data_IF_912364570680
#
_entry.id   IF_912364570680
#
_cell.length_a   1.000
_cell.length_b   1.000
_cell.length_c   1.000
_cell.angle_alpha   90.00
_cell.angle_beta   90.00
_cell.angle_gamma   90.00
#
_symmetry.space_group_name_H-M   'P 1'
#
loop_
_entity.id
_entity.type
_entity.pdbx_description
1 polymer ?
#
# COMPACT_ATOMS: atom_id res chain seq x y z
N UNK A 1 12.23 2.18 -2.98
CA UNK A 1 10.07 2.63 -3.24
C UNK A 1 10.25 4.38 -2.32
N UNK A 2 9.74 4.26 -0.66
CA UNK A 2 9.65 5.21 0.18
C UNK A 2 10.72 6.37 -0.12
N UNK A 3 11.77 6.29 -0.39
CA UNK A 3 13.30 6.99 -0.46
C UNK A 3 13.01 7.72 -2.11
N UNK A 4 12.43 6.77 -3.15
CA UNK A 4 12.13 7.31 -4.63
C UNK A 4 11.05 8.56 -4.22
N UNK A 5 9.80 8.16 -3.36
CA UNK A 5 8.64 8.86 -3.54
C UNK A 5 9.34 9.95 -2.47
N UNK A 6 9.69 10.30 -1.85
CA UNK A 6 10.34 11.28 -0.72
C UNK A 6 11.35 12.26 -2.22
N UNK A 7 12.17 11.78 -2.80
CA UNK A 7 12.85 12.36 -3.51
C UNK A 7 12.13 13.33 -4.83
N UNK A 8 11.20 12.46 -5.09
CA UNK A 8 10.39 12.50 -5.99
C UNK A 8 9.29 14.08 -5.67
N UNK A 9 8.80 14.00 -4.28
CA UNK A 9 7.74 14.68 -3.80
C UNK A 9 9.29 16.06 -2.84
N UNK A 10 10.30 16.18 -3.62
CA UNK A 10 10.81 17.60 -2.78
C UNK A 10 10.21 18.99 -3.69
N UNK A 11 10.12 19.61 -3.07
CA UNK A 11 9.40 20.85 -3.71
C UNK A 11 7.47 20.68 -4.13
N UNK A 12 6.99 19.23 -3.88
CA UNK A 12 6.18 18.95 -4.37
C UNK A 12 5.02 18.71 -2.86
N UNK A 13 3.66 18.90 -2.95
CA UNK A 13 3.14 18.39 -1.56
C UNK A 13 3.08 16.87 -1.68
N UNK A 14 2.78 16.59 -3.02
CA UNK A 14 2.74 14.96 -3.33
C UNK A 14 3.26 14.37 -4.42
N UNK A 15 4.00 13.35 -5.03
CA UNK A 15 4.21 12.93 -6.09
C UNK A 15 3.06 13.01 -7.52
N UNK A 16 3.21 13.02 -8.18
CA UNK A 16 2.10 12.68 -9.60
C UNK A 16 2.18 11.06 -10.03
N UNK A 17 1.04 10.79 -10.38
CA UNK A 17 1.20 9.11 -10.93
C UNK A 17 2.16 8.76 -11.48
N UNK A 18 2.21 10.04 -12.69
CA UNK A 18 3.08 9.73 -13.90
C UNK A 18 4.25 9.59 -13.26
N UNK A 19 4.85 10.23 -12.48
CA UNK A 19 6.25 10.31 -11.84
C UNK A 19 6.67 8.65 -11.54
N UNK A 20 5.69 8.06 -11.04
CA UNK A 20 5.76 6.75 -10.06
C UNK A 20 5.15 5.60 -11.33
N UNK A 21 6.44 5.81 -12.14
CA UNK A 21 6.43 4.31 -13.30
C UNK A 21 6.90 3.33 -13.19
N UNK A 22 6.65 2.02 -13.23
CA UNK A 22 6.87 0.30 -13.30
C UNK A 22 8.76 0.50 -13.65
N UNK A 23 8.95 1.12 -14.87
CA UNK A 23 10.07 1.33 -14.87
C UNK A 23 11.21 2.12 -14.19
N UNK A 24 10.91 3.27 -13.02
CA UNK A 24 11.50 4.00 -12.64
C UNK A 24 11.62 3.22 -11.06
N UNK A 25 10.56 2.72 -10.68
CA UNK A 25 10.47 1.21 -9.32
C UNK A 25 11.21 0.31 -9.66
N UNK A 26 11.28 -0.12 -10.98
CA UNK A 26 12.31 -1.34 -11.04
C UNK A 26 11.78 -2.68 -10.34
N UNK A 27 12.63 -3.05 -9.54
CA UNK A 27 12.29 -4.69 -9.18
C UNK A 27 11.57 -4.44 -8.02
N UNK A 28 11.26 -3.52 -7.03
CA UNK A 28 9.92 -3.25 -6.23
C UNK A 28 9.14 -3.03 -6.60
N UNK A 29 8.71 -3.05 -8.03
CA UNK A 29 7.21 -2.99 -8.36
C UNK A 29 6.60 -4.25 -8.61
N UNK A 30 7.18 -5.82 -8.50
CA UNK A 30 6.56 -6.97 -8.63
C UNK A 30 5.85 -6.47 -7.08
N UNK A 31 5.75 -6.29 -5.94
CA UNK A 31 5.46 -6.11 -4.65
C UNK A 31 4.53 -4.89 -4.76
N UNK A 32 4.33 -3.72 -5.77
CA UNK A 32 3.09 -2.85 -6.23
C UNK A 32 1.74 -3.15 -6.65
N UNK A 33 1.23 -1.86 -5.70
CA UNK A 33 -0.15 -1.24 -6.41
C UNK A 33 -0.53 -0.20 -6.72
N UNK A 34 -1.82 0.23 -7.57
CA UNK A 34 -2.07 1.76 -7.76
C UNK A 34 -3.53 1.32 -7.86
N UNK A 35 -3.83 2.15 -6.45
CA UNK A 35 -4.70 2.49 -6.32
C UNK A 35 -5.82 3.32 -6.57
N UNK A 36 -7.13 3.87 -8.01
CA UNK A 36 -7.40 4.71 -8.18
C UNK A 36 -8.56 5.16 -6.20
N UNK A 37 -8.06 6.57 -6.25
CA UNK A 37 -9.03 6.78 -4.97
C UNK A 37 -10.16 7.11 -5.64
N UNK A 38 -11.74 6.87 -4.74
CA UNK A 38 -12.90 7.53 -5.47
C UNK A 38 -13.28 8.29 -4.29
N UNK A 39 -14.48 8.80 -4.62
CA UNK A 39 -15.77 9.54 -3.60
C UNK A 39 -17.01 8.99 -3.74
N UNK A 40 -17.52 8.27 -2.85
CA UNK A 40 -17.17 7.68 -1.43
C UNK A 40 -15.75 6.66 -2.19
N UNK A 41 -14.84 6.65 -0.93
CA UNK A 41 -13.66 5.86 -1.00
C UNK A 41 -13.50 4.20 -0.96
N UNK A 42 -15.24 3.53 -0.61
CA UNK A 42 -15.05 2.47 -0.78
C UNK A 42 -15.50 2.28 -2.52
N UNK A 43 -15.54 3.07 -3.65
CA UNK A 43 -15.56 2.69 -4.90
C UNK A 43 -14.15 2.58 -5.35
N UNK A 44 -12.82 3.00 -4.60
CA UNK A 44 -11.82 3.42 -4.94
C UNK A 44 -11.05 1.80 -4.98
N UNK A 45 -10.28 1.64 -6.32
CA UNK A 45 -10.02 0.42 -6.50
C UNK A 45 -8.57 0.59 -7.20
N UNK A 46 -8.11 -0.89 -7.71
CA UNK A 46 -7.02 -1.21 -8.07
C UNK A 46 -7.03 -1.12 -9.62
N UNK A 47 -5.62 -0.10 -10.02
CA UNK A 47 -5.43 0.11 -11.50
C UNK A 47 -4.44 -0.47 -12.02
N UNK A 48 -3.32 -0.72 -11.43
CA UNK A 48 -2.10 -1.58 -11.41
C UNK A 48 -1.72 -2.39 -10.57
N UNK A 49 -1.19 -3.36 -10.63
CA UNK A 49 0.14 -4.40 -9.86
C UNK A 49 0.57 -5.12 -10.56
N UNK A 50 1.49 -5.19 -9.18
CA UNK A 50 2.95 -5.60 -9.74
C UNK A 50 2.67 -7.38 -9.57
N UNK A 51 3.59 -8.39 -10.17
CA UNK A 51 3.43 -9.78 -10.19
C UNK A 51 2.68 -10.29 -9.10
N UNK A 52 3.31 -9.94 -7.62
CA UNK A 52 3.41 -10.61 -6.50
C UNK A 52 1.59 -10.42 -5.61
N UNK A 53 1.17 -8.96 -6.15
CA UNK A 53 -0.19 -9.07 -5.81
C UNK A 53 -1.30 -8.88 -6.72
N UNK A 54 -0.39 -8.98 -7.73
CA UNK A 54 -1.63 -9.21 -8.72
C UNK A 54 -3.01 -10.26 -8.57
N UNK A 55 -2.66 -11.82 -7.83
CA UNK A 55 -3.23 -12.75 -8.47
C UNK A 55 -4.61 -12.71 -7.58
N UNK A 56 -4.88 -11.42 -7.00
CA UNK A 56 -6.35 -11.70 -6.24
C UNK A 56 -6.77 -9.92 -6.24
N UNK A 57 -6.59 -9.60 -7.10
CA UNK A 57 -7.19 -8.05 -7.31
C UNK A 57 -8.67 -8.22 -6.15
N UNK A 58 -9.54 -9.02 -6.51
CA UNK A 58 -10.67 -9.30 -6.61
C UNK A 58 -11.19 -10.00 -4.99
N UNK A 59 -10.22 -10.28 -4.13
CA UNK A 59 -10.49 -10.92 -3.37
C UNK A 59 -10.16 -10.28 -1.65
N UNK A 60 -10.95 -10.57 -1.06
CA UNK A 60 -10.72 -9.30 0.56
C UNK A 60 -9.67 -9.90 1.41
N UNK A 61 -9.16 -11.25 0.98
CA UNK A 61 -8.16 -12.12 2.09
C UNK A 61 -7.00 -11.89 1.64
N UNK A 62 -6.97 -11.34 0.58
CA UNK A 62 -5.27 -10.96 -0.29
C UNK A 62 -4.49 -9.89 0.67
N UNK A 63 -3.16 -10.10 0.17
CA UNK A 63 -2.38 -8.80 1.11
C UNK A 63 -2.70 -7.52 0.41
N UNK A 64 -3.00 -7.30 -1.03
CA UNK A 64 -3.38 -6.35 -1.85
C UNK A 64 -4.88 -5.93 -0.91
N UNK A 65 -5.31 -6.14 -0.79
CA UNK A 65 -6.96 -5.93 0.08
C UNK A 65 -6.87 -5.69 1.50
N UNK A 66 -5.42 -5.92 1.97
CA UNK A 66 -5.30 -5.57 3.50
C UNK A 66 -4.49 -4.16 3.41
N UNK A 67 -3.61 -3.68 2.13
CA UNK A 67 -3.56 -2.47 1.76
C UNK A 67 -4.25 -1.43 1.32
N UNK A 68 -5.47 -1.90 0.86
CA UNK A 68 -6.42 -1.53 0.81
C UNK A 68 -7.63 -0.86 1.98
N UNK A 69 -7.85 -1.95 2.98
CA UNK A 69 -8.16 -1.13 4.20
C UNK A 69 -7.35 0.00 5.32
N UNK A 70 -6.11 -0.27 4.54
CA UNK A 70 -5.65 1.05 5.19
C UNK A 70 -6.22 2.34 4.46
N UNK A 71 -6.99 2.36 3.17
CA UNK A 71 -7.25 3.76 2.46
C UNK A 71 -7.09 4.78 3.33
N UNK A 72 -8.40 4.63 4.14
CA UNK A 72 -9.39 5.64 4.82
C UNK A 72 -8.40 6.23 6.07
N UNK A 73 -7.30 6.23 6.45
CA UNK A 73 -6.60 6.58 7.33
C UNK A 73 -5.56 7.38 6.22
N UNK A 74 -4.83 6.94 5.30
CA UNK A 74 -4.05 7.43 4.53
C UNK A 74 -4.88 9.26 3.85
N UNK A 75 -6.17 8.69 3.63
CA UNK A 75 -6.35 9.99 2.92
C UNK A 75 -7.10 11.16 4.04
N UNK A 76 -7.43 10.59 4.73
CA UNK A 76 -7.46 11.34 6.06
C UNK A 76 -6.09 12.60 6.63
N UNK A 77 -5.32 11.61 7.01
CA UNK A 77 -4.16 11.87 7.36
C UNK A 77 -3.13 12.63 6.38
N UNK A 78 -3.36 12.29 4.93
CA UNK A 78 -2.45 12.82 3.97
C UNK A 78 -1.44 13.10 4.06
N UNK A 79 -0.25 11.94 4.46
CA UNK A 79 0.42 11.20 4.68
C UNK A 79 1.03 9.95 4.42
N UNK A 80 2.61 9.65 3.83
CA UNK A 80 2.79 8.34 3.87
C UNK A 80 2.20 7.66 5.22
N UNK A 81 1.68 6.20 5.01
CA UNK A 81 1.71 5.12 6.06
C UNK A 81 2.36 4.07 6.27
N UNK A 82 3.29 4.07 7.13
CA UNK A 82 4.08 2.44 7.04
C UNK A 82 2.97 1.61 7.70
N UNK A 83 3.00 0.48 7.94
CA UNK A 83 2.43 -0.72 8.37
C UNK A 83 3.08 -1.89 8.77
N UNK A 84 3.11 -2.63 9.47
CA UNK A 84 3.49 -3.91 10.04
C UNK A 84 2.22 -4.30 10.79
N UNK A 85 1.75 -6.00 10.41
CA UNK A 85 0.78 -6.35 11.30
C UNK A 85 0.43 -7.82 10.84
N UNK A 86 -0.18 -8.90 11.55
CA UNK A 86 -0.81 -9.74 11.33
C UNK A 86 -1.68 -10.37 10.72
N UNK A 87 -2.16 -10.77 9.54
CA UNK A 87 -3.46 -11.00 8.65
C UNK A 87 -3.62 -12.53 8.46
N UNK A 88 -4.59 -12.79 8.19
CA UNK A 88 -5.17 -14.33 7.66
C UNK A 88 -5.70 -14.49 5.99
N UNK A 89 -4.47 -14.75 5.19
CA UNK A 89 -4.18 -15.21 3.65
C UNK A 89 -4.79 -16.68 3.08
N UNK A 90 -6.26 -16.48 2.99
CA UNK A 90 -6.15 -18.13 2.41
C UNK A 90 -6.43 -19.02 3.77
N UNK A 91 -7.01 -18.76 5.00
CA UNK A 91 -6.71 -19.29 5.97
C UNK A 91 -5.20 -19.29 7.03
N UNK A 92 -4.37 -19.15 6.31
CA UNK A 92 -2.60 -18.91 6.54
C UNK A 92 -2.35 -17.90 7.46
N UNK A 93 -1.86 -17.97 8.79
CA UNK A 93 -1.79 -16.46 9.06
C UNK A 93 -0.32 -16.12 8.86
N UNK A 94 -0.47 -14.73 8.49
CA UNK A 94 0.98 -14.12 8.15
C UNK A 94 1.68 -12.86 8.97
N UNK A 95 2.75 -12.75 8.41
CA UNK A 95 2.70 -11.10 9.24
C UNK A 95 3.30 -10.34 7.75
N UNK A 96 2.71 -9.20 7.87
CA UNK A 96 3.00 -8.67 6.63
C UNK A 96 3.70 -7.09 7.29
N UNK A 97 4.64 -6.15 6.19
CA UNK A 97 4.97 -5.48 6.05
C UNK A 97 4.51 -4.22 4.92
N UNK A 98 4.04 -3.32 4.50
CA UNK A 98 3.64 -2.84 3.74
C UNK A 98 3.75 -0.75 4.04
N UNK A 99 3.50 -0.25 2.49
CA UNK A 99 3.53 1.11 2.75
C UNK A 99 2.67 1.90 1.73
N UNK A 100 2.25 2.88 2.06
CA UNK A 100 1.00 3.66 0.91
C UNK A 100 1.58 5.19 1.31
N UNK A 101 1.62 5.28 -0.08
CA UNK A 101 2.51 6.59 -0.17
C UNK A 101 1.31 7.46 -1.05
N UNK A 102 0.74 8.49 -0.75
CA UNK A 102 -0.19 8.97 -1.41
C UNK A 102 0.40 10.14 -3.09
N UNK A 103 -0.52 10.15 -4.23
CA UNK A 103 -0.12 10.86 -5.31
C UNK A 103 -1.56 12.05 -5.45
N UNK A 104 -0.96 12.85 -6.58
CA UNK A 104 -1.72 13.88 -6.51
C UNK A 104 -1.13 14.52 -7.75
N UNK A 105 -2.17 14.69 -9.07
CA UNK A 105 -1.51 14.98 -10.37
C UNK A 105 -1.86 16.61 -10.24
N UNK A 106 -2.61 17.09 -9.15
CA UNK A 106 -2.84 19.24 -8.90
C UNK A 106 -2.38 19.28 -7.72
N UNK A 107 -1.51 18.31 -6.95
CA UNK A 107 -0.59 18.91 -5.90
C UNK A 107 -2.04 18.86 -4.51
N UNK A 108 -3.10 18.78 -4.20
CA UNK A 108 -4.18 19.10 -3.74
C UNK A 108 -5.24 17.99 -3.36
N UNK A 109 -5.73 17.25 -4.24
CA UNK A 109 -6.63 16.32 -3.95
C UNK A 109 -5.94 14.95 -4.15
N UNK A 110 -5.83 14.09 -3.41
CA UNK A 110 -5.08 12.61 -3.54
C UNK A 110 -5.87 11.37 -4.41
N UNK A 111 -5.17 11.66 -5.32
CA UNK A 111 -6.15 10.72 -6.55
C UNK A 111 -6.12 9.73 -7.13
N UNK A 112 -4.65 8.91 -6.48
CA UNK A 112 -3.82 7.88 -6.48
C UNK A 112 -3.10 7.12 -5.10
N UNK A 113 -2.81 6.53 -5.04
CA UNK A 113 -1.80 5.97 -3.81
C UNK A 113 -1.52 4.82 -4.26
N UNK A 114 -0.20 5.03 -4.19
CA UNK A 114 0.63 3.60 -4.40
C UNK A 114 1.32 2.71 -3.27
N UNK A 115 0.59 1.57 -3.26
CA UNK A 115 0.95 0.24 -2.42
C UNK A 115 1.88 -0.10 -2.47
N UNK A 116 2.75 -0.87 -1.58
CA UNK A 116 3.51 -2.08 -1.50
C UNK A 116 3.22 -2.51 -0.55
N UNK A 117 3.46 -4.29 -0.64
CA UNK A 117 3.57 -5.12 0.83
C UNK A 117 4.28 -6.05 0.30
N UNK A 118 5.13 -6.42 1.20
CA UNK A 118 5.79 -8.15 1.32
C UNK A 118 4.90 -8.66 2.54
N UNK A 119 5.02 -10.05 2.82
CA UNK A 119 4.60 -10.81 3.72
C UNK A 119 5.58 -12.43 4.08
N UNK A 120 5.83 -13.15 5.44
CA UNK A 120 5.84 -14.31 5.48
C UNK A 120 4.87 -15.26 6.11
N UNK A 121 4.91 -16.18 6.12
CA UNK A 121 3.95 -17.22 7.25
C UNK A 121 4.54 -17.18 8.70
N UNK A 122 3.63 -17.17 9.32
CA UNK A 122 3.70 -16.97 10.86
C UNK A 122 4.65 -18.67 10.95
N UNK A 123 5.27 -18.76 11.66
CA UNK A 123 5.74 -19.94 12.48
C UNK A 123 5.57 -20.38 13.34
N UNK A 124 4.60 -21.87 13.55
CA UNK A 124 3.74 -22.40 14.02
C UNK A 124 4.23 -22.21 15.95
N UNK A 125 5.29 -21.97 16.14
CA UNK A 125 6.02 -22.04 17.93
C UNK A 125 6.21 -19.99 17.74
N UNK A 126 5.72 -19.28 16.92
CA UNK A 126 6.10 -17.83 17.08
C UNK A 126 5.09 -17.40 17.85
N UNK A 127 5.41 -16.85 19.27
CA UNK A 127 4.34 -15.92 19.79
C UNK A 127 3.70 -15.38 19.11
N UNK A 128 2.01 -15.01 18.75
CA UNK A 128 1.14 -14.70 17.88
C UNK A 128 1.01 -13.00 19.06
N UNK A 129 1.88 -12.59 18.84
CA UNK A 129 1.76 -10.82 18.87
C UNK A 129 0.63 -10.24 19.10
N UNK A 130 -0.39 -9.81 19.73
CA UNK A 130 -1.56 -9.66 19.81
C UNK A 130 -2.10 -8.58 18.29
N UNK A 131 -2.81 -8.85 17.54
CA UNK A 131 -3.51 -8.31 16.32
C UNK A 131 -3.01 -7.16 16.24
N UNK A 132 -2.11 -6.47 16.94
CA UNK A 132 -2.03 -5.13 16.92
C UNK A 132 -0.79 -4.71 15.25
N UNK A 133 -1.86 -4.06 14.51
CA UNK A 133 -1.00 -3.04 13.41
C UNK A 133 -0.57 -2.19 13.92
N UNK A 134 0.74 -2.27 14.04
CA UNK A 134 1.63 -0.70 14.35
C UNK A 134 1.74 0.21 12.74
N UNK A 135 0.81 1.24 13.17
CA UNK A 135 1.13 2.45 11.64
C UNK A 135 2.33 3.27 12.46
N UNK A 136 3.30 3.75 11.66
CA UNK A 136 3.99 4.88 11.04
C UNK A 136 3.45 5.65 10.33
N UNK A 137 3.43 7.30 10.64
CA UNK A 137 3.56 8.24 9.82
C UNK A 137 4.61 8.59 9.24
N UNK A 138 4.91 9.12 8.17
CA UNK A 138 6.45 9.52 7.50
C UNK A 138 5.79 10.87 6.90
#
# INVERSE_FOLDING_TARGET
MLHRWTKVAAGQRFPRLNEIDPWIIGDDWANCVVIAVQSPVELSHFIAAGKNLAVALCARDTLAGVLLSHLPSVLSARRCLIVEGEATLRAVPILYRGALLPLSDDGVAIDHVLGAANHRALLADEPRTTRVVRKRWV
#
